data_IF_093078994350
#
_entry.id   IF_093078994350
#
_cell.length_a   1.000
_cell.length_b   1.000
_cell.length_c   1.000
_cell.angle_alpha   90.00
_cell.angle_beta   90.00
_cell.angle_gamma   90.00
#
_symmetry.space_group_name_H-M   'P 1'
#
loop_
_entity.id
_entity.type
_entity.pdbx_description
1 polymer ?
#
# COMPACT_ATOMS: atom_id res chain seq x y z
N UNK A 1 -8.39 -0.15 44.22
CA UNK A 1 -9.08 0.18 43.24
C UNK A 1 -9.27 1.30 42.34
N UNK A 2 -9.03 2.25 42.83
CA UNK A 2 -9.62 3.62 42.62
C UNK A 2 -8.44 5.11 42.05
N UNK A 3 -7.81 4.16 43.40
CA UNK A 3 -5.88 5.73 43.63
C UNK A 3 -5.36 5.73 42.11
N UNK A 4 -5.38 4.85 41.18
CA UNK A 4 -4.69 4.58 39.86
C UNK A 4 -5.30 5.29 39.01
N UNK A 5 -6.74 4.92 38.88
CA UNK A 5 -7.76 5.06 37.61
C UNK A 5 -7.73 7.36 38.23
N UNK A 6 -7.42 7.68 39.34
CA UNK A 6 -8.00 9.28 39.79
C UNK A 6 -6.04 9.80 39.06
N UNK A 7 -5.06 8.85 39.39
CA UNK A 7 -3.97 9.38 39.14
C UNK A 7 -3.49 9.43 37.60
N UNK A 8 -3.67 8.36 36.88
CA UNK A 8 -4.18 8.10 35.60
C UNK A 8 -4.69 9.29 34.59
N UNK A 9 -6.24 9.25 35.08
CA UNK A 9 -6.82 10.78 35.14
C UNK A 9 -6.45 12.04 34.87
N UNK A 10 -5.57 12.53 35.92
CA UNK A 10 -5.11 13.93 36.17
C UNK A 10 -3.67 14.04 35.56
N UNK A 11 -3.09 12.91 34.91
CA UNK A 11 -1.96 12.79 34.44
C UNK A 11 -2.31 13.11 33.08
N UNK A 12 -3.38 12.57 31.95
CA UNK A 12 -3.63 12.78 31.12
C UNK A 12 -4.28 13.84 30.89
N UNK A 13 -5.06 14.80 31.71
CA UNK A 13 -5.32 15.94 31.61
C UNK A 13 -4.22 16.88 32.02
N UNK A 14 -3.12 16.66 31.97
CA UNK A 14 -2.08 17.98 32.58
C UNK A 14 -1.42 17.66 31.00
N UNK A 15 -1.03 16.68 30.81
CA UNK A 15 -0.32 16.44 29.18
C UNK A 15 -0.47 17.32 28.20
N UNK A 16 -2.52 16.81 28.47
CA UNK A 16 -3.47 17.31 27.41
C UNK A 16 -3.65 18.92 27.55
N UNK A 17 -3.88 19.82 28.57
CA UNK A 17 -4.12 21.02 28.78
C UNK A 17 -2.32 21.70 28.68
N UNK A 18 -1.34 21.19 28.89
CA UNK A 18 0.00 21.87 28.68
C UNK A 18 0.37 21.75 27.24
N UNK A 19 0.38 20.92 26.57
CA UNK A 19 -0.05 20.29 25.20
C UNK A 19 -0.92 21.81 24.33
N UNK A 20 -1.71 22.08 24.69
CA UNK A 20 -2.75 22.52 24.10
C UNK A 20 -2.72 24.13 24.42
N UNK A 21 -1.55 24.34 25.71
CA UNK A 21 -1.70 25.80 25.81
C UNK A 21 -0.34 26.16 25.18
N UNK A 22 0.53 25.61 24.85
CA UNK A 22 1.84 25.58 24.60
C UNK A 22 1.41 25.79 22.60
N UNK A 23 0.25 24.90 22.23
CA UNK A 23 0.43 24.85 20.74
C UNK A 23 -0.62 26.55 20.70
N UNK A 24 -1.26 27.44 21.13
CA UNK A 24 -2.17 28.31 21.22
C UNK A 24 -1.00 29.69 21.10
N UNK A 25 0.17 29.64 22.46
CA UNK A 25 1.02 30.51 22.65
C UNK A 25 2.50 30.36 21.69
N UNK A 26 2.62 29.08 21.20
CA UNK A 26 3.81 29.04 19.95
C UNK A 26 3.25 29.36 18.60
N UNK A 27 3.35 30.52 18.60
CA UNK A 27 2.98 30.92 17.02
C UNK A 27 4.05 30.94 16.28
N UNK A 28 5.58 30.74 16.69
CA UNK A 28 6.96 30.93 16.06
C UNK A 28 6.88 29.09 16.07
N UNK A 29 6.81 28.08 16.76
CA UNK A 29 6.48 26.80 16.89
C UNK A 29 5.91 26.19 16.09
N UNK A 30 4.69 27.04 15.71
CA UNK A 30 3.85 26.53 14.08
C UNK A 30 4.58 26.95 12.92
N UNK A 31 5.59 27.80 12.46
CA UNK A 31 6.22 28.15 12.03
C UNK A 31 7.15 27.05 11.38
N UNK A 32 8.15 27.17 12.39
CA UNK A 32 8.87 26.24 12.48
C UNK A 32 8.41 24.39 12.44
N UNK A 33 7.37 24.03 12.59
CA UNK A 33 6.70 22.48 12.26
C UNK A 33 6.17 22.67 10.88
N UNK A 34 5.50 24.00 10.88
CA UNK A 34 4.75 23.72 9.13
C UNK A 34 6.24 24.08 8.39
N UNK A 35 7.37 24.81 8.70
CA UNK A 35 8.64 24.70 7.86
C UNK A 35 9.46 22.85 7.64
N UNK A 36 9.59 22.49 8.80
CA UNK A 36 10.01 21.10 8.53
C UNK A 36 8.25 20.14 8.17
N UNK A 37 7.46 20.36 8.27
CA UNK A 37 6.18 19.13 7.58
C UNK A 37 6.40 19.49 6.05
N UNK A 38 6.92 21.14 5.57
CA UNK A 38 6.40 21.37 4.02
C UNK A 38 8.17 20.48 3.48
N UNK A 39 9.36 20.29 4.27
CA UNK A 39 10.95 20.00 3.89
C UNK A 39 10.54 18.27 3.80
N UNK A 40 9.45 17.80 5.31
CA UNK A 40 8.97 16.35 4.55
C UNK A 40 8.57 16.41 3.10
N UNK A 41 9.02 15.13 2.49
CA UNK A 41 8.35 14.91 1.30
C UNK A 41 7.20 15.41 1.11
N UNK A 42 6.42 15.78 0.17
CA UNK A 42 4.55 15.20 0.08
C UNK A 42 4.98 14.20 -1.37
N UNK A 43 6.08 13.13 -0.88
CA UNK A 43 6.13 11.26 -1.12
C UNK A 43 6.50 10.79 0.38
N UNK A 44 6.30 11.58 1.49
CA UNK A 44 5.42 10.35 2.43
C UNK A 44 3.77 10.38 2.12
N UNK A 45 4.13 9.64 0.47
CA UNK A 45 2.66 8.92 -0.16
C UNK A 45 2.27 8.12 0.49
N UNK A 46 1.05 8.37 1.00
CA UNK A 46 0.38 7.76 1.67
C UNK A 46 -0.56 6.36 0.85
N UNK A 47 -0.22 6.92 -0.47
CA UNK A 47 -1.30 6.44 -1.72
C UNK A 47 -0.43 5.10 -1.75
N UNK A 48 -0.74 3.80 -0.91
CA UNK A 48 -0.55 2.24 -1.24
C UNK A 48 -0.66 1.88 -2.80
N UNK A 49 -1.47 2.91 -3.51
CA UNK A 49 -1.62 2.49 -5.10
C UNK A 49 -0.97 2.76 -6.45
N UNK A 50 -0.50 2.19 -6.99
CA UNK A 50 0.06 2.83 -7.93
C UNK A 50 -0.98 3.66 -9.06
N UNK A 51 -0.51 4.72 -9.50
CA UNK A 51 -1.34 6.23 -10.15
C UNK A 51 -1.19 5.51 -11.10
N UNK A 52 -2.33 5.27 -12.19
CA UNK A 52 -2.81 5.10 -13.72
C UNK A 52 -3.67 3.83 -14.33
N UNK A 53 -3.40 3.70 -14.89
CA UNK A 53 -4.22 2.36 -15.51
C UNK A 53 -3.51 1.03 -15.54
N UNK A 54 -3.41 0.47 -16.25
CA UNK A 54 -2.67 -1.05 -17.00
C UNK A 54 -1.96 -0.39 -18.45
N UNK A 55 -0.81 -1.04 -18.45
CA UNK A 55 0.03 -0.79 -19.65
C UNK A 55 -0.90 -1.00 -21.06
N UNK A 56 -0.45 -0.34 -21.86
CA UNK A 56 -1.25 -0.67 -23.29
C UNK A 56 -0.96 -2.10 -23.56
N UNK A 57 0.72 -2.53 -23.06
CA UNK A 57 0.96 -3.67 -23.43
C UNK A 57 1.91 -4.13 -22.20
N UNK A 58 1.53 -6.07 -21.50
CA UNK A 58 1.66 -6.32 -21.12
C UNK A 58 3.59 -6.71 -20.48
N UNK A 59 4.06 -5.71 -19.74
CA UNK A 59 5.51 -5.52 -19.27
C UNK A 59 5.88 -6.78 -18.19
N UNK A 60 6.86 -7.24 -17.78
CA UNK A 60 7.74 -8.12 -17.10
C UNK A 60 7.62 -7.38 -15.63
N UNK A 61 7.42 -6.22 -15.75
CA UNK A 61 7.07 -5.00 -14.17
C UNK A 61 5.92 -5.45 -14.00
N UNK A 62 5.15 -5.03 -14.83
CA UNK A 62 3.73 -4.91 -14.57
C UNK A 62 3.00 -6.71 -14.26
N UNK A 63 3.56 -7.03 -15.01
CA UNK A 63 3.06 -8.67 -14.59
C UNK A 63 3.67 -9.02 -13.15
N UNK A 64 4.50 -8.89 -12.98
CA UNK A 64 5.05 -9.18 -11.44
C UNK A 64 4.23 -8.25 -10.52
N UNK A 65 3.86 -7.00 -10.44
CA UNK A 65 2.90 -6.41 -9.68
C UNK A 65 1.70 -6.85 -10.04
N UNK A 66 0.66 -7.48 -11.07
CA UNK A 66 -0.83 -7.97 -10.92
C UNK A 66 -0.71 -9.18 -10.23
N UNK A 67 0.38 -10.27 -9.86
CA UNK A 67 0.83 -11.32 -9.69
C UNK A 67 1.03 -11.18 -7.95
N UNK A 68 1.57 -10.14 -7.46
CA UNK A 68 2.37 -10.01 -6.46
C UNK A 68 3.48 -10.58 -6.39
N UNK A 69 4.33 -11.00 -7.52
CA UNK A 69 5.43 -12.16 -7.47
C UNK A 69 6.43 -11.12 -7.91
N UNK A 70 7.73 -11.37 -7.75
CA UNK A 70 8.94 -11.32 -8.19
C UNK A 70 9.08 -11.19 -9.64
N UNK A 71 9.57 -10.62 -10.49
CA UNK A 71 9.81 -10.83 -11.77
C UNK A 71 10.85 -11.72 -12.24
N UNK A 72 11.11 -12.60 -11.01
CA UNK A 72 12.24 -13.62 -11.67
C UNK A 72 11.79 -14.84 -10.87
N UNK A 73 10.44 -14.73 -10.25
CA UNK A 73 10.19 -15.99 -9.26
C UNK A 73 9.73 -17.48 -10.42
N UNK A 74 9.84 -18.15 -9.43
CA UNK A 74 9.87 -19.87 -10.22
C UNK A 74 8.54 -19.75 -11.04
N UNK A 75 8.28 -20.74 -11.74
CA UNK A 75 7.25 -21.31 -12.58
C UNK A 75 5.84 -21.92 -11.95
N UNK A 76 6.78 -22.11 -10.27
CA UNK A 76 5.33 -22.82 -9.48
C UNK A 76 5.04 -21.53 -9.07
N UNK A 77 6.21 -20.72 -8.46
CA UNK A 77 5.31 -19.54 -7.63
C UNK A 77 4.37 -18.84 -8.50
N UNK A 78 4.36 -18.78 -9.55
CA UNK A 78 3.73 -18.03 -10.58
C UNK A 78 2.24 -18.53 -10.75
N UNK A 79 2.31 -20.40 -10.96
CA UNK A 79 0.88 -20.97 -11.06
C UNK A 79 0.27 -20.60 -9.78
N UNK A 80 1.12 -20.63 -8.42
CA UNK A 80 -0.03 -20.64 -7.42
C UNK A 80 -0.67 -18.96 -6.84
N UNK A 81 0.44 -17.81 -7.39
CA UNK A 81 -0.13 -16.65 -7.09
C UNK A 81 -1.14 -16.92 -8.15
N UNK A 82 -1.36 -16.98 -9.35
CA UNK A 82 -2.39 -17.24 -10.59
C UNK A 82 -3.60 -17.49 -10.13
N UNK A 83 -3.21 -18.86 -9.55
CA UNK A 83 -4.72 -19.64 -8.86
C UNK A 83 -5.21 -18.86 -7.97
N UNK A 84 -4.35 -18.20 -7.10
CA UNK A 84 -4.92 -17.62 -5.31
C UNK A 84 -5.46 -16.31 -5.88
N UNK A 85 -4.93 -15.35 -6.82
CA UNK A 85 -5.68 -13.86 -7.58
C UNK A 85 -6.18 -14.46 -8.63
N UNK A 86 -6.76 -15.29 -9.28
CA UNK A 86 -8.07 -15.46 -9.84
C UNK A 86 -9.08 -15.95 -9.48
N UNK A 87 -8.69 -16.85 -8.14
CA UNK A 87 -9.94 -17.42 -7.46
C UNK A 87 -11.14 -16.12 -6.83
N UNK A 88 -10.16 -14.85 -6.47
CA UNK A 88 -10.70 -13.68 -6.17
C UNK A 88 -11.08 -12.65 -6.99
N UNK A 89 -10.81 -13.01 -8.35
CA UNK A 89 -11.54 -12.03 -9.44
C UNK A 89 -11.75 -12.76 -10.91
N UNK A 90 -12.75 -14.22 -10.20
CA UNK A 90 -12.98 -14.72 -11.54
C UNK A 90 -14.44 -14.20 -11.63
N UNK A 91 -14.84 -13.89 -12.97
CA UNK A 91 -15.98 -13.66 -13.32
C UNK A 91 -17.38 -14.30 -13.13
N UNK A 92 -17.30 -15.32 -12.78
CA UNK A 92 -18.95 -16.28 -12.44
C UNK A 92 -19.05 -15.62 -10.96
N UNK A 93 -17.78 -15.25 -10.52
CA UNK A 93 -17.90 -15.10 -8.76
C UNK A 93 -17.91 -13.21 -8.25
N UNK A 94 -18.62 -12.94 -8.98
CA UNK A 94 -18.85 -11.03 -9.17
C UNK A 94 -17.46 -10.55 -9.09
N UNK A 95 -16.15 -11.20 -10.21
CA UNK A 95 -15.05 -10.67 -10.42
C UNK A 95 -15.33 -9.91 -11.65
N UNK A 96 -14.28 -8.97 -11.86
CA UNK A 96 -14.15 -7.95 -13.19
C UNK A 96 -13.90 -8.82 -14.40
N UNK A 97 -14.29 -9.02 -15.49
CA UNK A 97 -13.63 -10.03 -16.75
C UNK A 97 -12.67 -9.29 -17.72
N UNK A 98 -12.52 -8.01 -17.30
CA UNK A 98 -11.06 -7.24 -17.54
C UNK A 98 -10.09 -7.32 -16.23
N UNK A 99 -10.60 -7.25 -15.28
CA UNK A 99 -9.38 -8.11 -14.39
C UNK A 99 -8.77 -9.29 -13.96
N UNK A 100 -9.58 -9.95 -14.69
CA UNK A 100 -9.89 -11.69 -14.78
C UNK A 100 -8.21 -11.98 -16.11
N UNK A 101 -8.84 -10.78 -17.26
CA UNK A 101 -8.24 -11.01 -18.46
C UNK A 101 -6.97 -10.64 -18.07
N UNK A 102 -6.42 -9.26 -17.45
CA UNK A 102 -5.53 -9.23 -16.78
C UNK A 102 -4.52 -9.86 -16.15
N UNK A 103 -4.85 -10.42 -15.31
CA UNK A 103 -3.91 -11.81 -14.66
C UNK A 103 -3.61 -12.77 -15.32
N UNK A 104 -4.89 -13.25 -16.31
CA UNK A 104 -4.25 -14.42 -17.81
C UNK A 104 -2.73 -13.68 -18.29
N UNK A 105 -3.21 -12.56 -18.87
CA UNK A 105 -1.73 -11.69 -19.38
C UNK A 105 -0.72 -11.73 -18.71
N UNK A 106 -1.02 -11.57 -17.42
CA UNK A 106 0.41 -11.43 -16.55
C UNK A 106 0.60 -13.01 -16.88
N UNK A 107 0.26 -13.63 -16.14
CA UNK A 107 0.42 -15.39 -16.08
C UNK A 107 1.44 -15.57 -17.44
N UNK A 108 0.48 -15.47 -18.62
CA UNK A 108 1.16 -15.92 -19.57
C UNK A 108 2.35 -15.17 -20.06
N UNK A 109 2.40 -14.08 -20.09
CA UNK A 109 3.89 -12.93 -20.12
C UNK A 109 4.91 -13.72 -19.08
N UNK A 110 4.46 -14.19 -17.89
CA UNK A 110 5.77 -14.20 -17.22
C UNK A 110 6.44 -15.83 -17.52
N UNK A 111 5.34 -16.94 -17.75
CA UNK A 111 5.78 -18.40 -18.39
C UNK A 111 6.45 -17.94 -19.66
N UNK A 112 5.82 -17.25 -20.81
CA UNK A 112 6.50 -17.06 -22.35
C UNK A 112 7.72 -16.65 -22.02
N UNK A 113 8.52 -15.79 -20.98
CA UNK A 113 9.24 -14.97 -21.10
C UNK A 113 10.51 -15.57 -20.44
N UNK A 114 10.56 -16.83 -20.45
CA UNK A 114 11.51 -17.37 -19.66
C UNK A 114 12.36 -18.64 -21.09
N UNK A 115 13.73 -18.65 -20.51
CA UNK A 115 14.26 -19.31 -21.74
C UNK A 115 14.24 -20.66 -21.51
N UNK A 116 13.83 -21.41 -22.49
CA UNK A 116 13.30 -22.94 -22.26
C UNK A 116 12.08 -23.36 -21.83
N UNK A 117 11.01 -22.96 -22.58
CA UNK A 117 9.86 -22.86 -22.68
C UNK A 117 9.14 -23.17 -24.30
N UNK A 118 10.12 -23.20 -25.03
CA UNK A 118 10.41 -23.71 -26.69
C UNK A 118 9.78 -25.47 -26.47
#
# INVERSE_FOLDING_TARGET
>A
MATGLILAGLGLATVGFAGRYALRYGKFAQQTLKQQLDSLPAGASFSKYYKGGFEPKMSKREAGLILGVSPSASKAKIKEAHKRIMLLNHPDRDGSPYLAAKINEAKDYLDNSRPGSS
#
